data_IF_374581383258
#
_entry.id   IF_374581383258
#
_cell.length_a   1.000
_cell.length_b   1.000
_cell.length_c   1.000
_cell.angle_alpha   90.00
_cell.angle_beta   90.00
_cell.angle_gamma   90.00
#
_symmetry.space_group_name_H-M   'P 1'
#
loop_
_entity.id
_entity.type
_entity.pdbx_description
1 polymer ?
#
# COMPACT_ATOMS: atom_id res chain seq x y z
N UNK A 1 6.97 2.00 63.75
CA UNK A 1 6.86 0.34 62.72
C UNK A 1 6.80 0.89 61.43
N UNK A 2 6.27 1.82 60.89
CA UNK A 2 6.31 1.97 59.88
C UNK A 2 7.31 2.38 58.46
N UNK A 3 8.27 2.47 58.98
CA UNK A 3 9.96 2.78 57.96
C UNK A 3 10.26 1.50 57.63
N UNK A 4 10.36 0.31 58.74
CA UNK A 4 11.28 -0.59 57.85
C UNK A 4 10.33 -1.38 56.84
N UNK A 5 9.12 -1.05 56.33
CA UNK A 5 8.11 -1.49 55.08
C UNK A 5 8.65 -0.72 53.84
N UNK A 6 8.80 0.53 54.46
CA UNK A 6 8.72 1.54 52.56
C UNK A 6 10.59 1.22 52.80
N UNK A 7 11.67 1.12 53.45
CA UNK A 7 13.18 0.38 53.14
C UNK A 7 12.75 -0.84 52.49
N UNK A 8 12.24 -2.19 53.17
CA UNK A 8 12.38 -3.32 51.94
C UNK A 8 11.49 -2.84 50.75
N UNK A 9 10.50 -2.38 50.55
CA UNK A 9 9.84 -1.93 49.25
C UNK A 9 10.89 -1.38 48.46
N UNK A 10 11.14 -0.37 48.90
CA UNK A 10 12.73 0.30 48.47
C UNK A 10 13.51 -0.44 47.59
N UNK A 11 14.60 -1.41 48.67
CA UNK A 11 15.37 -2.22 48.17
C UNK A 11 15.21 -3.33 47.14
N UNK A 12 13.77 -4.08 47.38
CA UNK A 12 13.21 -5.19 46.25
C UNK A 12 13.25 -4.32 44.94
N UNK A 13 12.65 -2.69 44.79
CA UNK A 13 12.46 -2.53 43.50
C UNK A 13 13.43 -1.78 43.02
N UNK A 14 14.91 -1.99 43.42
CA UNK A 14 16.49 -1.55 43.40
C UNK A 14 16.91 -2.75 42.64
N UNK A 15 16.62 -4.06 43.58
CA UNK A 15 17.19 -5.31 43.11
C UNK A 15 16.32 -5.69 41.84
N UNK A 16 14.75 -5.40 41.58
CA UNK A 16 14.02 -6.04 40.26
C UNK A 16 14.75 -4.57 39.13
N UNK A 17 15.19 -3.65 39.33
CA UNK A 17 15.82 -2.93 38.33
C UNK A 17 16.63 -3.55 38.02
N UNK A 18 17.83 -3.81 38.90
CA UNK A 18 19.17 -4.34 38.79
C UNK A 18 19.49 -5.77 37.84
N UNK A 19 18.22 -6.18 37.94
CA UNK A 19 17.80 -7.93 37.09
C UNK A 19 17.07 -7.85 35.97
N UNK A 20 16.73 -6.14 35.19
CA UNK A 20 16.04 -6.71 34.07
C UNK A 20 16.84 -6.94 32.80
N UNK A 21 16.40 -7.76 31.96
CA UNK A 21 16.55 -8.19 30.72
C UNK A 21 17.23 -7.45 29.92
N UNK A 22 18.37 -7.23 29.30
CA UNK A 22 19.06 -5.96 28.54
C UNK A 22 18.31 -6.42 27.09
N UNK A 23 17.85 -7.66 26.82
CA UNK A 23 17.29 -7.95 25.35
C UNK A 23 15.77 -7.39 25.29
N UNK A 24 15.00 -7.57 26.16
CA UNK A 24 13.67 -7.08 26.53
C UNK A 24 13.99 -5.62 26.00
N UNK A 25 14.87 -4.42 27.32
CA UNK A 25 14.86 -3.60 26.66
C UNK A 25 15.46 -3.34 25.27
N UNK A 26 16.40 -3.73 24.83
CA UNK A 26 16.81 -3.58 23.64
C UNK A 26 15.38 -3.48 22.31
N UNK A 27 15.20 -5.03 22.65
CA UNK A 27 13.78 -5.47 21.70
C UNK A 27 12.94 -4.02 21.84
N UNK A 28 12.23 -3.52 22.87
CA UNK A 28 11.61 -2.01 22.87
C UNK A 28 12.64 -1.24 22.23
N UNK A 29 13.60 -0.85 22.66
CA UNK A 29 14.44 0.57 21.73
C UNK A 29 13.98 0.37 20.45
N UNK A 30 14.47 -1.01 19.95
CA UNK A 30 14.22 -0.72 18.58
C UNK A 30 13.17 -1.03 17.74
N UNK A 31 12.21 -1.52 18.77
CA UNK A 31 10.58 -1.17 18.05
C UNK A 31 10.20 0.15 18.32
N UNK A 32 10.62 0.89 18.81
CA UNK A 32 10.24 2.23 18.90
C UNK A 32 10.99 3.47 17.91
N UNK A 33 12.73 2.85 17.49
CA UNK A 33 13.08 3.47 16.65
C UNK A 33 12.59 2.88 15.12
N UNK A 34 11.91 1.75 15.19
CA UNK A 34 11.24 1.11 13.62
C UNK A 34 9.95 2.07 13.38
N UNK A 35 9.30 2.35 14.75
CA UNK A 35 8.17 2.88 14.38
C UNK A 35 8.52 4.26 14.15
N UNK A 36 8.82 4.90 14.88
CA UNK A 36 9.56 6.54 14.60
C UNK A 36 9.96 6.69 13.40
N UNK A 37 10.93 6.05 12.75
CA UNK A 37 11.57 6.20 11.53
C UNK A 37 10.19 6.19 10.34
N UNK A 38 9.60 4.90 10.38
CA UNK A 38 8.43 4.60 10.15
C UNK A 38 7.22 5.79 9.71
N UNK A 39 6.84 6.24 10.53
CA UNK A 39 6.45 7.25 10.65
C UNK A 39 6.71 8.33 10.20
N UNK A 40 7.87 8.93 10.49
CA UNK A 40 8.58 10.38 9.94
C UNK A 40 8.68 10.23 8.55
N UNK A 41 8.98 8.96 7.99
CA UNK A 41 9.08 8.55 6.67
C UNK A 41 8.08 8.55 5.34
N UNK A 42 6.81 8.33 6.12
CA UNK A 42 5.48 8.56 5.99
C UNK A 42 5.17 9.83 5.58
N UNK A 43 5.25 10.25 6.64
CA UNK A 43 4.95 11.87 6.62
C UNK A 43 6.04 12.88 5.63
N UNK A 44 7.25 12.49 5.69
CA UNK A 44 7.85 13.42 5.17
C UNK A 44 7.29 13.42 3.32
N UNK A 45 7.16 11.92 3.16
CA UNK A 45 6.70 11.68 1.89
C UNK A 45 5.09 12.46 1.88
N UNK A 46 3.91 12.33 2.65
CA UNK A 46 2.93 12.36 2.67
C UNK A 46 2.73 14.44 2.20
N UNK A 47 3.64 14.66 2.71
CA UNK A 47 3.87 16.70 2.63
C UNK A 47 5.09 16.83 1.41
N UNK A 48 5.49 15.63 0.73
CA UNK A 48 6.17 15.87 -0.70
C UNK A 48 7.62 16.50 0.50
N UNK A 49 8.08 16.37 1.23
CA UNK A 49 9.23 17.18 1.81
C UNK A 49 10.28 15.85 1.59
N UNK A 50 10.47 14.29 0.99
CA UNK A 50 11.41 13.79 0.30
C UNK A 50 10.91 13.36 -0.63
N UNK A 51 11.49 12.97 -1.60
CA UNK A 51 11.18 12.31 -2.86
C UNK A 51 11.04 10.60 -2.32
N UNK A 52 10.32 10.00 -3.01
CA UNK A 52 9.89 8.21 -2.40
C UNK A 52 11.00 7.34 -3.26
N UNK A 53 11.96 8.12 -3.67
CA UNK A 53 13.44 7.03 -4.20
C UNK A 53 14.31 7.16 -2.67
N UNK A 54 14.00 8.09 -2.08
CA UNK A 54 14.81 7.85 -0.14
C UNK A 54 13.69 7.14 0.54
N UNK A 55 12.16 7.51 0.21
CA UNK A 55 11.19 7.17 0.84
C UNK A 55 11.17 5.37 1.06
N UNK A 56 11.53 4.64 0.21
CA UNK A 56 11.39 3.15 -0.18
C UNK A 56 12.50 2.46 0.62
N UNK A 57 13.46 2.95 -0.02
CA UNK A 57 14.89 2.32 0.56
C UNK A 57 14.83 2.38 2.50
N UNK A 58 14.10 3.70 2.92
CA UNK A 58 14.26 3.86 4.45
C UNK A 58 12.84 2.99 5.06
N UNK A 59 11.64 2.91 3.99
CA UNK A 59 10.93 1.52 4.66
C UNK A 59 11.29 -0.09 4.48
N UNK A 60 12.38 -0.13 3.72
CA UNK A 60 12.99 -1.45 3.92
C UNK A 60 13.91 -1.09 5.13
N UNK A 61 14.87 -0.21 5.42
CA UNK A 61 15.21 -0.39 6.32
C UNK A 61 14.21 -0.66 7.73
N UNK A 62 13.48 -0.10 7.99
CA UNK A 62 12.49 0.20 8.94
C UNK A 62 11.98 -1.68 9.17
N UNK A 63 11.54 -1.90 8.34
CA UNK A 63 11.15 -3.49 8.29
C UNK A 63 12.46 -4.43 8.52
N UNK A 64 13.87 -3.75 8.40
CA UNK A 64 14.56 -4.50 8.89
C UNK A 64 14.83 -4.42 10.71
N UNK A 65 14.74 -3.13 10.90
CA UNK A 65 14.37 -2.75 11.98
C UNK A 65 13.74 -3.51 12.98
N UNK A 66 12.77 -3.10 12.81
CA UNK A 66 10.96 -3.89 13.05
C UNK A 66 11.27 -5.84 12.92
N UNK A 67 12.40 -6.01 12.35
CA UNK A 67 11.86 -7.61 12.20
C UNK A 67 13.10 -8.30 13.28
N UNK A 68 14.00 -7.38 13.55
CA UNK A 68 15.59 -7.46 14.35
C UNK A 68 14.64 -7.08 15.63
N UNK A 69 14.22 -6.59 15.96
CA UNK A 69 12.91 -6.36 17.36
C UNK A 69 12.34 -7.32 18.11
N UNK A 70 11.24 -7.50 16.99
CA UNK A 70 10.56 -8.90 17.18
C UNK A 70 11.90 -10.34 17.48
N UNK A 71 12.71 -9.98 16.58
CA UNK A 71 13.85 -11.42 17.36
C UNK A 71 14.09 -11.24 18.51
N UNK A 72 15.01 -9.78 19.11
CA UNK A 72 15.45 -9.56 20.21
C UNK A 72 14.58 -9.46 21.13
N UNK A 73 13.18 -9.38 20.76
CA UNK A 73 12.20 -8.99 21.93
C UNK A 73 11.43 -10.55 22.37
N UNK A 74 11.53 -11.23 21.80
CA UNK A 74 11.68 -12.69 21.31
C UNK A 74 12.35 -13.41 22.51
N UNK A 75 13.52 -13.27 22.40
CA UNK A 75 14.68 -13.73 23.01
C UNK A 75 14.22 -13.36 24.28
N UNK A 76 13.76 -11.96 24.23
CA UNK A 76 13.89 -11.57 25.55
C UNK A 76 13.04 -11.58 26.60
N UNK A 77 11.39 -11.88 25.93
CA UNK A 77 10.83 -13.02 26.65
C UNK A 77 10.66 -14.14 26.86
N UNK A 78 11.86 -15.02 26.36
CA UNK A 78 12.20 -16.56 26.48
C UNK A 78 13.11 -16.19 27.85
N UNK A 79 13.89 -14.91 28.01
CA UNK A 79 15.25 -15.05 28.78
C UNK A 79 14.28 -14.29 30.16
N UNK A 80 13.52 -13.95 30.16
CA UNK A 80 13.08 -12.98 31.46
C UNK A 80 11.56 -14.37 31.75
N UNK A 81 11.21 -15.16 30.92
CA UNK A 81 10.51 -16.17 31.44
C UNK A 81 11.31 -17.53 32.19
N UNK A 82 12.41 -17.65 31.93
CA UNK A 82 13.12 -18.79 32.01
C UNK A 82 15.28 -18.27 33.75
N UNK A 83 15.41 -17.31 33.45
CA UNK A 83 16.35 -16.99 33.83
C UNK A 83 15.80 -16.17 34.85
N UNK A 84 14.31 -16.02 35.37
CA UNK A 84 14.20 -15.33 37.06
C UNK A 84 14.37 -13.38 36.19
N UNK A 85 14.62 -12.61 35.07
CA UNK A 85 14.69 -12.04 34.99
C UNK A 85 13.77 -10.71 34.87
N UNK A 86 13.57 -9.47 35.51
CA UNK A 86 12.13 -8.70 35.17
C UNK A 86 12.45 -8.40 33.68
N UNK A 87 11.44 -7.56 32.94
CA UNK A 87 11.14 -7.07 31.50
C UNK A 87 10.20 -7.77 30.52
N UNK A 88 9.80 -8.89 30.76
CA UNK A 88 8.91 -9.58 29.79
C UNK A 88 7.57 -8.66 29.41
N UNK A 89 6.98 -7.63 29.86
CA UNK A 89 6.17 -6.50 29.31
C UNK A 89 7.10 -5.41 28.20
N UNK A 90 8.53 -5.10 28.19
CA UNK A 90 9.00 -4.63 27.64
C UNK A 90 9.27 -5.65 26.40
N UNK A 91 9.31 -6.54 26.59
CA UNK A 91 9.96 -7.70 25.58
C UNK A 91 8.46 -7.78 24.72
N UNK A 92 7.14 -7.57 25.51
CA UNK A 92 5.72 -7.94 24.76
C UNK A 92 5.43 -6.72 24.04
N UNK A 93 5.86 -5.45 24.80
CA UNK A 93 5.76 -4.39 23.82
C UNK A 93 6.47 -4.06 22.50
N UNK A 94 7.91 -4.40 22.75
CA UNK A 94 8.87 -4.43 21.64
C UNK A 94 9.00 -5.23 20.61
N UNK A 95 7.66 -6.72 20.73
CA UNK A 95 7.51 -6.95 19.85
C UNK A 95 6.73 -6.84 19.10
N UNK A 96 5.63 -6.23 19.46
CA UNK A 96 4.43 -5.82 19.19
C UNK A 96 5.03 -4.60 17.89
N UNK A 97 5.32 -3.81 18.71
CA UNK A 97 5.75 -2.42 17.93
C UNK A 97 6.84 -3.01 16.64
N UNK A 98 7.64 -3.82 16.85
CA UNK A 98 8.54 -4.46 15.59
C UNK A 98 7.31 -4.91 14.39
N UNK A 99 6.54 -5.96 14.95
CA UNK A 99 5.67 -6.37 14.37
C UNK A 99 4.50 -5.44 13.24
N UNK A 100 4.33 -4.32 14.10
CA UNK A 100 3.61 -3.04 13.46
C UNK A 100 3.92 -2.81 12.03
N UNK A 101 5.41 -2.49 12.05
CA UNK A 101 6.65 -2.39 11.23
C UNK A 101 6.75 -3.15 10.15
N UNK A 102 7.36 -4.37 10.59
CA UNK A 102 7.80 -5.48 9.95
C UNK A 102 6.85 -6.24 8.94
N UNK A 103 5.74 -6.61 9.49
CA UNK A 103 4.40 -7.70 9.44
C UNK A 103 4.04 -6.94 8.11
N UNK A 104 3.71 -5.75 7.65
CA UNK A 104 2.75 -5.16 6.52
C UNK A 104 3.86 -5.06 5.43
N UNK A 105 4.79 -4.55 5.90
CA UNK A 105 6.08 -4.31 4.93
C UNK A 105 6.76 -5.13 4.02
N UNK A 106 7.06 -6.77 5.06
CA UNK A 106 7.33 -7.93 4.68
C UNK A 106 6.32 -8.43 3.79
N UNK A 107 5.09 -8.33 4.04
CA UNK A 107 3.90 -8.79 3.16
C UNK A 107 4.02 -8.09 1.89
N UNK A 108 3.78 -7.09 2.06
CA UNK A 108 4.10 -5.95 0.56
C UNK A 108 5.57 -6.93 -0.13
N UNK A 109 6.41 -6.74 0.36
CA UNK A 109 7.90 -7.27 -0.44
C UNK A 109 7.71 -8.47 -0.95
N UNK A 110 7.41 -9.64 -0.05
CA UNK A 110 6.83 -11.14 -0.44
C UNK A 110 5.61 -11.03 -1.59
N UNK A 111 4.78 -10.66 -1.60
CA UNK A 111 3.95 -10.22 -2.65
C UNK A 111 4.30 -10.37 -4.08
N UNK A 112 4.75 -8.68 -3.48
CA UNK A 112 5.61 -7.74 -4.84
C UNK A 112 6.65 -9.33 -5.57
N UNK A 113 7.41 -9.87 -4.59
CA UNK A 113 8.48 -10.14 -5.51
C UNK A 113 7.73 -11.32 -6.53
N UNK A 114 6.68 -12.08 -6.56
CA UNK A 114 5.96 -12.97 -7.19
C UNK A 114 4.93 -12.35 -8.27
N UNK A 115 5.20 -10.94 -8.88
CA UNK A 115 4.59 -9.66 -9.55
C UNK A 115 5.66 -9.33 -10.69
N UNK A 116 5.19 -9.07 -11.89
CA UNK A 116 5.80 -8.83 -12.59
C UNK A 116 6.27 -6.91 -12.63
N UNK A 117 6.98 -6.75 -12.94
CA UNK A 117 7.57 -5.07 -12.97
C UNK A 117 6.88 -4.43 -14.01
N UNK A 118 5.46 -4.13 -13.60
CA UNK A 118 4.61 -3.57 -14.15
C UNK A 118 4.01 -3.08 -13.74
N UNK A 119 3.71 -1.35 -14.51
CA UNK A 119 2.85 -0.33 -13.53
C UNK A 119 1.71 0.23 -14.67
N UNK A 120 1.73 -0.41 -15.51
CA UNK A 120 0.62 0.13 -16.33
C UNK A 120 -0.54 -1.33 -16.78
N UNK A 121 -1.44 -0.91 -16.00
CA UNK A 121 -2.39 -2.24 -16.27
C UNK A 121 -3.83 -1.74 -17.20
N UNK A 122 -4.01 -2.69 -18.50
CA UNK A 122 -5.93 -2.23 -19.04
C UNK A 122 -6.75 -3.35 -19.11
N UNK A 123 -7.79 -3.41 -19.35
CA UNK A 123 -8.76 -4.39 -19.82
C UNK A 123 -8.37 -5.00 -20.84
N UNK A 124 -7.95 -3.84 -22.36
CA UNK A 124 -8.18 -4.04 -23.29
C UNK A 124 -6.56 -4.00 -24.03
N UNK A 125 -5.64 -4.89 -24.20
CA UNK A 125 -4.38 -4.73 -24.41
C UNK A 125 -4.02 -4.42 -25.98
N UNK A 126 -5.04 -4.80 -26.81
CA UNK A 126 -5.33 -4.43 -28.45
C UNK A 126 -5.53 -3.03 -28.30
N UNK A 127 -6.56 -2.61 -27.95
CA UNK A 127 -6.78 -1.00 -28.14
C UNK A 127 -6.94 -0.79 -26.58
N UNK A 128 -5.44 -0.34 -25.87
CA UNK A 128 -5.45 -0.20 -24.27
C UNK A 128 -6.55 1.80 -24.57
N UNK A 129 -7.32 1.50 -23.31
CA UNK A 129 -7.81 3.42 -23.33
C UNK A 129 -6.59 4.62 -23.24
N UNK A 130 -7.05 5.64 -24.03
CA UNK A 130 -6.05 6.46 -23.85
C UNK A 130 -6.26 8.18 -23.20
N UNK A 131 -5.13 8.06 -22.14
CA UNK A 131 -5.57 9.26 -21.46
C UNK A 131 -5.52 10.94 -22.61
N UNK A 132 -6.15 11.49 -21.96
CA UNK A 132 -6.22 12.61 -23.00
C UNK A 132 -6.12 13.92 -21.57
N UNK A 133 -6.50 14.49 -20.70
CA UNK A 133 -6.53 15.31 -20.01
C UNK A 133 -5.80 15.15 -19.17
N UNK A 134 -5.89 14.00 -18.43
CA UNK A 134 -4.54 13.43 -17.61
C UNK A 134 -3.03 13.90 -17.62
N UNK A 135 -2.90 14.23 -19.19
CA UNK A 135 -1.47 14.52 -19.47
C UNK A 135 -1.13 15.90 -18.96
N UNK A 136 -1.95 16.57 -18.93
CA UNK A 136 -1.39 18.22 -18.69
C UNK A 136 -0.89 17.77 -17.10
N UNK A 137 -1.67 17.03 -16.19
CA UNK A 137 -1.57 16.74 -15.05
C UNK A 137 -0.13 15.98 -14.63
N UNK A 138 0.52 15.33 -15.43
CA UNK A 138 1.53 14.78 -15.33
C UNK A 138 3.15 16.01 -15.32
N UNK A 139 3.80 15.86 -14.40
CA UNK A 139 5.18 16.04 -14.61
C UNK A 139 5.98 15.72 -15.42
N UNK A 140 7.01 15.80 -15.58
CA UNK A 140 8.05 15.50 -16.63
C UNK A 140 8.77 14.01 -16.25
N UNK A 141 8.82 14.00 -14.44
CA UNK A 141 8.97 12.29 -14.28
C UNK A 141 8.36 11.62 -13.97
N UNK A 142 7.36 11.58 -14.63
CA UNK A 142 6.33 10.58 -14.48
C UNK A 142 6.55 9.42 -15.78
N UNK A 143 6.13 8.16 -15.23
CA UNK A 143 6.04 7.42 -16.38
C UNK A 143 5.60 7.52 -17.55
N UNK A 144 6.34 6.81 -18.66
CA UNK A 144 4.93 6.99 -19.88
C UNK A 144 4.26 6.69 -20.03
N UNK A 145 3.10 7.08 -21.24
CA UNK A 145 1.61 6.63 -21.39
C UNK A 145 1.88 5.81 -22.48
N UNK A 146 2.80 5.34 -23.27
CA UNK A 146 3.03 5.00 -24.59
C UNK A 146 3.15 3.23 -24.69
N UNK A 147 3.38 2.93 -23.63
CA UNK A 147 3.11 1.27 -23.05
C UNK A 147 4.55 0.39 -24.04
N UNK A 148 5.43 1.21 -24.31
CA UNK A 148 6.42 0.65 -25.06
C UNK A 148 7.52 0.49 -23.88
N UNK A 149 7.33 0.33 -22.81
CA UNK A 149 8.24 0.06 -21.74
C UNK A 149 7.90 -0.70 -20.44
N UNK A 150 8.22 -2.15 -20.48
CA UNK A 150 9.00 -3.06 -20.75
C UNK A 150 8.32 -3.66 -22.02
N UNK A 151 9.24 -3.62 -23.06
CA UNK A 151 8.77 -4.10 -24.50
C UNK A 151 7.43 -5.19 -24.49
N UNK A 152 7.63 -6.49 -23.90
CA UNK A 152 7.01 -7.40 -23.64
C UNK A 152 5.60 -7.43 -22.12
N UNK A 153 5.25 -5.96 -21.83
CA UNK A 153 4.52 -5.36 -21.11
C UNK A 153 3.23 -6.15 -21.25
N UNK A 154 2.55 -6.78 -22.52
CA UNK A 154 1.15 -7.52 -22.59
C UNK A 154 1.14 -8.62 -22.53
N UNK A 155 2.44 -9.16 -22.83
CA UNK A 155 2.70 -10.92 -22.30
C UNK A 155 2.77 -11.27 -21.08
N UNK A 156 3.55 -9.67 -20.21
CA UNK A 156 3.68 -10.30 -18.48
C UNK A 156 2.08 -10.08 -18.04
N UNK A 157 1.38 -8.82 -18.40
CA UNK A 157 0.02 -8.73 -17.87
C UNK A 157 -0.44 -9.96 -17.97
N UNK A 158 -0.78 -10.18 -19.55
CA UNK A 158 -1.34 -11.81 -19.91
C UNK A 158 -1.28 -12.87 -18.85
N UNK A 159 0.42 -13.02 -18.21
CA UNK A 159 0.75 -13.71 -17.23
C UNK A 159 0.20 -13.98 -15.85
N UNK A 160 0.70 -12.54 -15.55
CA UNK A 160 0.41 -12.13 -14.44
C UNK A 160 -1.63 -12.05 -13.82
N UNK A 161 -1.90 -11.89 -14.89
CA UNK A 161 -3.23 -11.01 -14.94
C UNK A 161 -4.73 -11.55 -15.64
N UNK A 162 -4.46 -12.58 -16.09
CA UNK A 162 -5.57 -13.05 -16.82
C UNK A 162 -6.86 -12.79 -16.86
N UNK A 163 -7.52 -12.67 -16.04
CA UNK A 163 -8.51 -12.17 -15.04
C UNK A 163 -9.02 -10.76 -15.74
N UNK A 164 -8.13 -9.62 -16.29
CA UNK A 164 -8.37 -8.25 -16.09
C UNK A 164 -8.41 -8.16 -18.04
N UNK A 165 -10.03 -8.11 -17.80
CA UNK A 165 -10.60 -8.10 -19.20
C UNK A 165 -11.73 -6.69 -19.63
N UNK A 166 -12.06 -6.80 -20.61
CA UNK A 166 -12.93 -5.75 -20.88
C UNK A 166 -14.69 -6.27 -19.91
N UNK A 167 -15.17 -5.55 -19.59
CA UNK A 167 -16.48 -5.67 -18.43
C UNK A 167 -17.80 -5.67 -19.59
N UNK A 168 -18.40 -6.58 -20.26
CA UNK A 168 -19.72 -6.12 -20.92
C UNK A 168 -21.12 -6.50 -19.71
N UNK A 169 -21.79 -5.76 -20.26
CA UNK A 169 -23.53 -5.41 -19.40
C UNK A 169 -24.09 -5.11 -20.27
N UNK A 170 -25.40 -5.82 -19.90
CA UNK A 170 -26.96 -5.64 -20.65
C UNK A 170 -27.60 -4.26 -20.03
N UNK A 171 -27.34 -3.29 -19.91
CA UNK A 171 -27.29 -2.33 -19.23
C UNK A 171 -26.83 -0.84 -20.19
N UNK A 172 -27.77 0.32 -20.38
CA UNK A 172 -27.59 1.53 -21.55
C UNK A 172 -26.13 1.83 -20.60
N UNK A 173 -25.34 2.34 -22.01
CA UNK A 173 -23.90 3.34 -21.62
C UNK A 173 -24.39 4.35 -20.96
N UNK A 174 -25.38 4.76 -20.97
CA UNK A 174 -25.84 6.61 -20.23
C UNK A 174 -26.06 5.82 -18.64
N UNK A 175 -26.36 4.91 -17.93
CA UNK A 175 -26.54 4.63 -17.08
C UNK A 175 -25.24 3.88 -16.17
N UNK A 176 -24.58 3.13 -17.37
CA UNK A 176 -22.84 2.58 -16.62
C UNK A 176 -22.03 4.10 -16.39
N UNK A 177 -22.05 4.92 -17.43
CA UNK A 177 -21.74 5.93 -16.96
C UNK A 177 -21.69 6.49 -15.86
N UNK A 178 -23.20 6.79 -15.54
CA UNK A 178 -23.68 7.59 -14.09
C UNK A 178 -23.15 6.65 -13.36
N UNK A 179 -23.46 5.12 -12.95
CA UNK A 179 -22.96 4.39 -12.02
C UNK A 179 -21.42 4.73 -12.26
N UNK A 180 -20.89 4.44 -12.75
CA UNK A 180 -18.63 4.57 -12.90
C UNK A 180 -18.72 5.92 -12.34
N UNK A 181 -19.38 7.18 -13.06
CA UNK A 181 -18.58 8.36 -12.12
C UNK A 181 -18.99 8.09 -11.21
N UNK A 182 -20.09 7.79 -10.29
CA UNK A 182 -20.67 7.85 -8.99
C UNK A 182 -19.70 7.31 -8.28
N UNK A 183 -19.25 6.00 -8.95
CA UNK A 183 -17.93 4.84 -8.08
C UNK A 183 -16.62 5.80 -7.83
N UNK A 184 -16.15 6.18 -8.48
CA UNK A 184 -15.32 7.03 -9.08
C UNK A 184 -15.15 8.07 -7.93
N UNK A 185 -16.07 8.72 -7.68
CA UNK A 185 -16.84 9.87 -6.37
C UNK A 185 -16.50 9.12 -4.99
N UNK A 186 -17.24 7.94 -4.83
CA UNK A 186 -17.48 6.87 -3.79
C UNK A 186 -15.77 6.56 -2.90
N UNK A 187 -15.02 5.91 -4.47
CA UNK A 187 -13.72 5.40 -3.99
C UNK A 187 -12.96 6.86 -3.61
N UNK A 188 -13.08 8.23 -3.37
CA UNK A 188 -12.25 9.30 -3.16
C UNK A 188 -11.51 9.93 -4.60
N UNK A 189 -11.88 8.98 -5.35
CA UNK A 189 -10.23 9.38 -6.43
C UNK A 189 -10.98 10.78 -7.16
N UNK A 190 -9.66 11.96 -7.64
CA UNK A 190 -9.53 13.00 -7.88
C UNK A 190 -10.16 13.44 -9.69
N UNK A 191 -11.64 13.12 -9.85
CA UNK A 191 -11.96 13.40 -11.11
C UNK A 191 -11.16 14.69 -11.69
N UNK A 192 -10.74 14.27 -13.25
CA UNK A 192 -9.49 15.12 -13.97
C UNK A 192 -10.53 15.73 -15.29
N UNK A 193 -11.46 14.72 -15.39
CA UNK A 193 -12.15 14.62 -16.88
C UNK A 193 -13.32 13.63 -16.64
N UNK A 194 -14.68 14.44 -17.23
CA UNK A 194 -15.91 13.68 -17.38
C UNK A 194 -17.14 14.14 -18.40
N UNK A 195 -16.57 13.30 -19.51
CA UNK A 195 -16.87 13.08 -20.95
C UNK A 195 -18.01 12.27 -21.41
N UNK A 196 -19.26 13.01 -20.78
CA UNK A 196 -20.43 11.55 -21.07
C UNK A 196 -20.81 11.70 -22.88
N UNK A 197 -19.80 12.31 -23.62
CA UNK A 197 -19.92 12.36 -25.32
C UNK A 197 -19.06 11.32 -25.94
N UNK A 198 -18.32 11.11 -25.13
CA UNK A 198 -17.33 10.35 -25.35
C UNK A 198 -17.37 8.93 -24.49
N UNK A 199 -17.96 8.94 -23.15
CA UNK A 199 -18.05 7.57 -22.47
C UNK A 199 -17.14 7.77 -21.89
N UNK A 200 -16.27 8.78 -21.48
CA UNK A 200 -14.91 8.82 -20.95
C UNK A 200 -14.99 9.62 -19.66
N UNK A 201 -13.92 8.84 -18.58
CA UNK A 201 -13.55 9.25 -17.04
C UNK A 201 -11.92 9.65 -17.00
N UNK A 202 -11.64 10.19 -16.82
CA UNK A 202 -10.44 10.23 -16.66
C UNK A 202 -10.25 10.98 -15.17
N UNK A 203 -9.36 9.92 -13.91
CA UNK A 203 -9.72 10.47 -12.38
C UNK A 203 -8.04 10.12 -11.61
N UNK A 204 -7.79 10.37 -10.71
CA UNK A 204 -6.84 10.37 -10.30
C UNK A 204 -6.61 9.24 -8.76
N UNK A 205 -6.56 8.30 -8.59
CA UNK A 205 -6.47 7.53 -7.75
C UNK A 205 -5.08 8.14 -6.59
N UNK A 206 -5.37 7.99 -5.11
CA UNK A 206 -4.21 8.48 -4.67
C UNK A 206 -3.82 7.41 -3.59
N UNK A 207 -2.89 6.63 -3.34
CA UNK A 207 -2.61 6.24 -2.13
C UNK A 207 -2.88 6.70 -1.00
N UNK A 208 -2.99 5.86 0.08
CA UNK A 208 -3.67 6.59 1.43
C UNK A 208 -2.31 6.82 2.37
N UNK A 209 -1.44 5.54 2.03
CA UNK A 209 -0.07 5.76 3.28
C UNK A 209 0.87 6.76 2.37
N UNK A 210 0.94 6.27 1.29
CA UNK A 210 2.36 6.62 0.55
C UNK A 210 2.29 7.89 -0.50
N UNK A 211 1.21 8.53 -0.71
CA UNK A 211 0.62 9.71 -1.46
C UNK A 211 1.10 9.34 -2.89
N UNK A 212 1.26 7.78 -3.25
CA UNK A 212 1.55 7.82 -4.83
C UNK A 212 0.08 7.85 -5.77
N UNK A 213 0.46 8.35 -6.83
CA UNK A 213 -0.96 9.03 -7.87
C UNK A 213 -0.37 7.83 -8.49
N UNK A 214 -1.88 7.43 -8.99
CA UNK A 214 -1.98 6.11 -10.44
C UNK A 214 -3.30 6.84 -10.98
N UNK A 215 -2.86 6.95 -12.16
CA UNK A 215 -4.18 7.23 -13.27
C UNK A 215 -5.09 6.57 -13.99
N UNK A 216 -6.34 6.67 -13.96
CA UNK A 216 -7.49 5.89 -14.46
C UNK A 216 -7.83 6.56 -15.25
N UNK A 217 -8.16 5.59 -16.13
CA UNK A 217 -9.01 6.19 -17.45
C UNK A 217 -10.27 5.16 -17.72
N UNK A 218 -11.66 5.61 -17.80
CA UNK A 218 -12.40 4.62 -18.07
C UNK A 218 -13.49 4.90 -19.41
N UNK A 219 -13.49 4.08 -20.05
CA UNK A 219 -14.48 4.50 -21.72
C UNK A 219 -15.01 3.08 -21.53
N UNK A 220 -16.85 3.83 -21.55
CA UNK A 220 -17.95 3.03 -21.53
C UNK A 220 -18.11 3.39 -23.27
N UNK A 221 -17.96 2.38 -23.80
CA UNK A 221 -19.07 2.29 -25.19
C UNK A 221 -20.44 1.03 -25.51
N UNK A 222 -20.83 1.75 -26.50
CA UNK A 222 -22.03 1.06 -26.87
C UNK A 222 -21.51 -0.78 -27.38
N UNK A 223 -22.41 -1.54 -27.03
CA UNK A 223 -21.97 -2.59 -27.49
C UNK A 223 -23.45 -3.64 -27.83
N UNK A 224 -23.44 -4.40 -28.85
CA UNK A 224 -24.74 -4.91 -29.05
C UNK A 224 -25.10 -5.50 -27.60
N UNK A 225 -27.03 -5.64 -27.63
CA UNK A 225 -27.34 -5.79 -26.14
C UNK A 225 -26.93 -5.07 -25.06
N UNK A 226 -26.31 -3.70 -25.04
CA UNK A 226 -25.77 -2.79 -23.83
C UNK A 226 -24.30 -2.51 -23.77
N UNK A 227 -23.30 -2.10 -23.27
CA UNK A 227 -22.45 -1.35 -22.86
C UNK A 227 -20.87 -2.81 -22.57
N UNK A 228 -20.28 -1.86 -23.06
CA UNK A 228 -18.55 -2.42 -23.12
C UNK A 228 -18.33 -1.65 -22.49
N UNK A 229 -17.43 -1.82 -20.88
CA UNK A 229 -16.50 -0.98 -19.84
C UNK A 229 -15.31 -1.18 -20.34
N UNK A 230 -13.95 -0.45 -20.81
CA UNK A 230 -12.52 -0.44 -20.61
C UNK A 230 -12.20 0.47 -19.70
N UNK A 231 -11.21 -0.59 -18.95
CA UNK A 231 -10.61 0.68 -17.62
C UNK A 231 -9.04 0.11 -18.22
N UNK A 232 -8.18 1.62 -17.65
CA UNK A 232 -6.80 1.71 -17.88
C UNK A 232 -6.17 2.02 -16.82
N UNK A 233 -5.28 2.05 -16.10
CA UNK A 233 -4.61 2.43 -14.50
C UNK A 233 -3.02 2.43 -14.66
N UNK A 234 -2.40 3.01 -14.16
CA UNK A 234 -0.97 3.79 -14.49
C UNK A 234 -0.56 4.47 -13.65
N UNK A 235 0.37 4.00 -12.66
CA UNK A 235 1.06 4.73 -12.07
C UNK A 235 1.95 6.13 -12.51
N UNK A 236 2.21 7.00 -11.76
CA UNK A 236 3.48 7.96 -12.03
C UNK A 236 4.27 7.87 -11.99
N UNK A 237 5.06 7.10 -10.71
CA UNK A 237 6.46 6.59 -10.63
C UNK A 237 6.37 5.20 -10.21
N UNK A 238 7.44 4.57 -9.86
CA UNK A 238 8.13 3.18 -9.94
C UNK A 238 7.94 2.37 -11.18
N UNK A 239 8.61 1.59 -11.72
CA UNK A 239 8.69 0.25 -12.29
C UNK A 239 7.57 -0.51 -11.84
N UNK A 240 7.04 -1.37 -11.10
CA UNK A 240 5.97 -2.04 -10.18
C UNK A 240 5.25 -1.53 -9.38
N UNK A 241 4.15 -1.42 -9.60
CA UNK A 241 2.90 -1.24 -8.61
C UNK A 241 2.68 -2.30 -7.77
N UNK A 242 3.39 -3.53 -7.44
CA UNK A 242 3.53 -4.79 -6.43
C UNK A 242 1.45 -5.14 -6.87
N UNK A 243 0.68 -4.79 -8.36
CA UNK A 243 -0.17 -5.20 -8.07
C UNK A 243 -1.29 -4.29 -7.86
N UNK A 244 -1.18 -3.56 -7.55
CA UNK A 244 -2.42 -1.87 -7.42
C UNK A 244 -3.35 -1.94 -8.26
N UNK A 245 -2.71 -1.44 -9.33
CA UNK A 245 -3.54 -1.22 -10.63
C UNK A 245 -4.55 -2.34 -10.82
N UNK A 246 -3.58 -3.89 -10.86
CA UNK A 246 -4.71 -5.10 -11.60
C UNK A 246 -5.95 -4.71 -10.60
N UNK A 247 -5.76 -5.03 -9.07
CA UNK A 247 -6.40 -5.00 -8.09
C UNK A 247 -6.99 -3.63 -8.01
N UNK A 248 -7.05 -2.68 -8.17
CA UNK A 248 -8.15 -1.41 -8.89
C UNK A 248 -9.03 -1.74 -9.86
N UNK A 249 -8.65 -2.23 -10.84
CA UNK A 249 -9.18 -2.14 -12.02
C UNK A 249 -10.23 -3.71 -11.97
N UNK A 250 -9.67 -4.69 -11.05
CA UNK A 250 -10.46 -5.33 -10.74
C UNK A 250 -11.82 -5.39 -9.85
N UNK A 251 -11.39 -4.15 -8.37
CA UNK A 251 -12.29 -4.00 -7.62
C UNK A 251 -13.14 -3.07 -8.07
N UNK A 252 -12.76 -2.29 -9.25
CA UNK A 252 -13.83 -1.50 -9.90
C UNK A 252 -14.86 -2.01 -10.38
N UNK A 253 -14.05 -2.98 -11.21
CA UNK A 253 -15.42 -3.62 -12.99
C UNK A 253 -16.59 -4.62 -11.45
N UNK A 254 -15.87 -5.01 -10.49
CA UNK A 254 -16.83 -5.67 -9.49
C UNK A 254 -17.92 -5.07 -9.16
N UNK A 255 -17.33 -3.90 -8.31
CA UNK A 255 -18.40 -2.92 -7.97
C UNK A 255 -19.17 -2.17 -8.46
N UNK A 256 -18.99 -1.96 -10.01
CA UNK A 256 -19.51 -1.26 -10.55
C UNK A 256 -20.94 -2.51 -11.49
N UNK A 257 -20.40 -3.73 -11.66
CA UNK A 257 -21.45 -4.95 -12.15
C UNK A 257 -22.12 -4.96 -11.29
N UNK A 258 -21.96 -5.05 -10.02
CA UNK A 258 -22.77 -5.27 -8.82
C UNK A 258 -23.42 -3.98 -8.51
N UNK A 259 -23.19 -2.77 -8.84
CA UNK A 259 -24.34 -1.79 -8.54
C UNK A 259 -25.15 -1.51 -9.83
N UNK A 260 -25.23 -2.09 -10.53
CA UNK A 260 -25.80 -2.25 -12.06
C UNK A 260 -27.19 -3.58 -11.64
N UNK A 261 -27.24 -4.55 -10.78
CA UNK A 261 -27.92 -5.75 -10.89
C UNK A 261 -26.75 -7.04 -10.85
#
# INVERSE_FOLDING_TARGET
MPEQGLMASGRERVKKMNNRSRLATWGLRLGIVALALFVVAVLCNRFDVVSFKIVIPVLGLCALIGAVAVVVSALGIIRTLTAERSGTRLAILGLILGLIVAAPLGQSIVAGAKLPRIHDITTDLANPPRFNAIVAARGDTSNSLDRSTPADLAALQTAAYPDIVPLTLAVHPGKVFEAAEALVKKNGWALVSVSPETGTIEATATTRLLNFKDDVVIVISEQEGGSLVNMRSVSRVGESDLGANANRIRTFLYDLKKSLG
#
